data_IF_348828741283
#
_entry.id   IF_348828741283
#
_cell.length_a   1.000
_cell.length_b   1.000
_cell.length_c   1.000
_cell.angle_alpha   90.00
_cell.angle_beta   90.00
_cell.angle_gamma   90.00
#
_symmetry.space_group_name_H-M   'P 1'
#
loop_
_entity.id
_entity.type
_entity.pdbx_description
1 polymer ?
#
# COMPACT_ATOMS: atom_id res chain seq x y z
N UNK A 1 5.40 15.14 5.60
CA UNK A 1 5.28 14.80 4.55
C UNK A 1 6.52 13.77 4.27
N UNK A 2 6.19 12.03 4.61
CA UNK A 2 6.93 11.17 4.35
C UNK A 2 7.42 10.89 3.20
N UNK A 3 8.86 11.08 3.38
CA UNK A 3 9.77 10.69 2.04
C UNK A 3 9.32 9.55 1.88
N UNK A 4 9.21 8.63 0.54
CA UNK A 4 9.41 7.21 0.18
C UNK A 4 10.59 7.34 -0.36
N UNK A 5 11.37 6.47 0.29
CA UNK A 5 12.95 6.49 -0.26
C UNK A 5 12.89 5.37 -1.68
N UNK A 6 11.96 3.86 -1.51
CA UNK A 6 12.42 3.12 -2.23
C UNK A 6 11.20 2.28 -2.64
N UNK A 7 11.04 2.08 -3.48
CA UNK A 7 9.63 0.87 -3.73
C UNK A 7 10.47 -0.59 -4.00
N UNK A 8 10.30 -1.61 -3.59
CA UNK A 8 10.69 -3.19 -4.03
C UNK A 8 9.88 -3.79 -4.95
N UNK A 9 10.42 -4.37 -5.98
CA UNK A 9 9.36 -5.03 -6.83
C UNK A 9 9.76 -6.55 -7.20
N UNK A 10 9.04 -7.28 -7.38
CA UNK A 10 8.91 -9.02 -8.12
C UNK A 10 8.31 -8.96 -9.35
N UNK A 11 9.28 -8.73 -10.49
CA UNK A 11 8.62 -8.76 -11.60
C UNK A 11 8.26 -6.99 -12.08
N UNK A 12 6.70 -7.28 -12.01
CA UNK A 12 6.16 -5.84 -12.40
C UNK A 12 5.23 -5.76 -11.08
N UNK A 13 4.80 -6.05 -10.13
CA UNK A 13 4.11 -6.18 -8.72
C UNK A 13 5.03 -6.04 -7.87
N UNK A 14 4.84 -4.53 -7.27
CA UNK A 14 5.86 -3.85 -5.94
C UNK A 14 4.86 -4.50 -4.83
N UNK A 15 5.90 -5.25 -4.17
CA UNK A 15 5.68 -6.03 -2.96
C UNK A 15 6.49 -5.59 -1.48
N UNK A 16 6.75 -4.61 -1.33
CA UNK A 16 7.13 -3.67 -0.35
C UNK A 16 7.90 -2.28 -0.43
N UNK A 17 7.97 -1.62 0.71
CA UNK A 17 8.51 -0.03 0.56
C UNK A 17 9.12 0.11 1.93
N UNK A 18 9.80 1.07 1.57
CA UNK A 18 11.02 1.84 2.45
C UNK A 18 10.93 3.07 2.90
N UNK A 19 10.80 3.76 4.01
CA UNK A 19 10.52 4.95 4.61
C UNK A 19 11.67 5.38 5.27
N UNK A 20 12.73 5.72 5.19
CA UNK A 20 13.78 5.75 6.50
C UNK A 20 14.61 4.61 6.32
N UNK A 21 14.10 4.27 7.69
CA UNK A 21 14.89 3.01 8.32
C UNK A 21 13.64 2.13 8.24
N UNK A 22 12.80 2.25 8.17
CA UNK A 22 11.25 1.82 8.15
C UNK A 22 10.84 0.42 7.04
N UNK A 23 10.61 -0.48 6.82
CA UNK A 23 10.61 -1.71 5.92
C UNK A 23 9.16 -1.90 6.49
N UNK A 24 8.27 -2.13 5.05
CA UNK A 24 6.93 -1.92 4.95
C UNK A 24 6.54 -3.39 3.67
N UNK A 25 5.73 -4.25 3.68
CA UNK A 25 5.69 -5.33 3.21
C UNK A 25 4.02 -4.84 2.43
N UNK A 26 4.65 -5.15 0.98
CA UNK A 26 2.39 -4.63 0.41
C UNK A 26 2.26 -5.84 -0.42
N UNK A 27 1.04 -6.16 0.54
CA UNK A 27 0.25 -7.60 0.16
C UNK A 27 -0.59 -6.87 -0.92
N UNK A 28 -0.74 -7.74 -2.28
CA UNK A 28 -1.83 -6.96 -3.09
C UNK A 28 -3.14 -7.72 -3.38
N UNK A 29 -4.16 -7.54 -3.95
CA UNK A 29 -5.07 -8.61 -4.73
C UNK A 29 -4.83 -8.60 -6.17
N UNK A 30 -5.63 -9.36 -6.73
CA UNK A 30 -5.47 -9.81 -8.07
C UNK A 30 -5.35 -8.77 -8.81
N UNK A 31 -5.82 -7.63 -8.70
CA UNK A 31 -5.85 -6.34 -9.63
C UNK A 31 -4.49 -5.56 -9.42
N UNK A 32 -4.03 -6.01 -8.66
CA UNK A 32 -2.61 -5.13 -8.23
C UNK A 32 -2.61 -3.98 -7.29
N UNK A 33 -4.22 -4.10 -6.46
CA UNK A 33 -4.54 -3.14 -5.40
C UNK A 33 -3.95 -3.50 -4.15
N UNK A 34 -3.01 -2.22 -3.36
CA UNK A 34 -2.91 -2.67 -2.09
C UNK A 34 -3.93 -2.99 -1.36
N UNK A 35 -3.65 -3.85 -0.87
CA UNK A 35 -5.06 -4.42 0.39
C UNK A 35 -4.11 -4.58 1.66
N UNK A 36 -3.30 -5.20 2.06
CA UNK A 36 -2.64 -5.66 3.42
C UNK A 36 -1.51 -4.63 3.11
N UNK A 37 -0.65 -3.84 4.73
CA UNK A 37 0.55 -3.48 4.96
C UNK A 37 0.85 -4.04 6.16
N UNK A 38 2.10 -4.53 6.44
CA UNK A 38 2.75 -5.50 7.39
C UNK A 38 3.96 -4.77 7.86
N UNK A 39 4.27 -4.89 8.70
CA UNK A 39 5.68 -4.32 9.40
C UNK A 39 6.53 -5.50 9.11
N UNK A 40 8.00 -5.27 9.44
CA UNK A 40 9.01 -5.93 8.76
C UNK A 40 8.90 -7.30 9.52
N UNK A 41 8.65 -7.62 10.57
CA UNK A 41 7.91 -8.92 11.60
C UNK A 41 6.79 -9.43 10.48
N UNK A 42 6.06 -8.78 9.74
CA UNK A 42 5.16 -9.63 8.79
C UNK A 42 4.00 -8.85 10.03
N UNK A 43 3.54 -8.21 11.03
CA UNK A 43 2.72 -7.88 12.05
C UNK A 43 1.67 -7.19 11.05
N UNK A 44 0.57 -7.25 11.43
CA UNK A 44 -0.68 -6.48 10.62
C UNK A 44 -0.27 -4.72 10.96
N UNK A 45 0.01 -3.86 9.81
CA UNK A 45 -0.42 -2.19 9.98
C UNK A 45 -1.16 -1.80 9.53
N UNK A 46 -1.67 -1.94 8.44
CA UNK A 46 -2.77 -1.62 7.52
C UNK A 46 -3.65 -2.31 6.72
N UNK A 47 -5.20 -2.46 6.53
CA UNK A 47 -5.77 -2.71 5.76
C UNK A 47 -6.69 -1.98 4.98
N UNK A 48 -6.86 -2.34 3.41
CA UNK A 48 -7.73 -1.44 2.66
C UNK A 48 -8.84 -2.65 1.95
N UNK A 49 -9.70 -2.69 1.58
CA UNK A 49 -11.04 -3.38 1.34
C UNK A 49 -11.57 -1.93 0.14
N UNK A 50 -11.52 -2.13 -1.56
CA UNK A 50 -12.41 -1.39 -2.21
C UNK A 50 -13.43 -2.22 -2.63
N UNK A 51 -14.38 -1.14 -2.98
CA UNK A 51 -15.34 -1.66 -3.68
C UNK A 51 -14.92 -1.54 -5.52
N UNK A 52 -15.47 -2.35 -6.15
CA UNK A 52 -15.06 -2.98 -7.75
C UNK A 52 -14.67 -1.87 -8.64
N UNK A 53 -15.64 -0.76 -8.39
CA UNK A 53 -15.36 0.54 -8.84
C UNK A 53 -14.39 1.79 -7.98
N UNK A 54 -13.19 0.84 -7.25
CA UNK A 54 -12.16 1.76 -6.48
C UNK A 54 -12.17 2.60 -5.37
N UNK A 55 -13.42 3.07 -4.83
CA UNK A 55 -13.39 3.81 -3.67
C UNK A 55 -13.07 2.86 -2.41
N UNK A 56 -12.46 3.33 -1.26
CA UNK A 56 -12.48 2.84 -0.36
C UNK A 56 -13.87 2.06 0.37
N UNK A 57 -14.02 1.08 0.86
CA UNK A 57 -14.88 0.23 1.45
C UNK A 57 -15.07 0.24 2.70
N UNK A 58 -13.74 -0.06 3.16
CA UNK A 58 -12.79 -0.06 4.74
C UNK A 58 -11.43 0.39 4.47
N UNK A 59 -11.25 1.06 5.24
CA UNK A 59 -9.89 1.35 6.07
C UNK A 59 -9.54 1.15 7.17
N UNK A 60 -8.16 0.07 7.21
CA UNK A 60 -7.55 0.07 8.97
C UNK A 60 -6.13 0.75 9.08
N UNK A 61 -5.99 1.34 10.01
CA UNK A 61 -4.50 1.87 10.03
C UNK A 61 -3.91 3.05 9.25
N UNK A 62 -2.85 3.18 8.88
CA UNK A 62 -2.32 4.21 8.20
C UNK A 62 -1.87 3.33 7.32
N UNK A 63 -1.95 3.70 6.00
CA UNK A 63 -1.58 3.28 5.17
C UNK A 63 -0.37 3.85 4.25
N UNK A 64 0.98 3.19 4.24
CA UNK A 64 2.00 4.43 4.18
C UNK A 64 2.04 4.64 2.62
N UNK A 65 1.83 4.13 1.65
CA UNK A 65 1.71 3.97 0.30
C UNK A 65 0.35 4.98 -0.04
N UNK A 66 0.85 5.54 -1.25
CA UNK A 66 -0.09 6.19 -2.37
C UNK A 66 -0.74 5.53 -3.09
N UNK A 67 -0.11 4.58 -3.15
CA UNK A 67 -0.60 3.66 -4.30
C UNK A 67 -1.73 2.09 -3.85
N UNK A 68 -2.76 2.56 -4.56
CA UNK A 68 -4.15 1.86 -4.03
C UNK A 68 -4.42 0.84 -4.98
N UNK A 69 -5.73 1.19 -5.02
CA UNK A 69 -6.95 0.24 -6.12
C UNK A 69 -5.81 0.65 -7.17
N UNK A 70 -5.69 -0.46 -8.00
CA UNK A 70 -5.02 -0.91 -9.57
C UNK A 70 -4.08 -0.29 -9.57
N UNK A 71 -3.32 0.02 -8.18
CA UNK A 71 -1.86 0.40 -8.26
C UNK A 71 -1.73 1.55 -8.58
N UNK A 72 -3.01 2.73 -8.92
CA UNK A 72 -3.03 3.96 -9.20
C UNK A 72 -2.99 4.67 -7.88
N UNK A 73 -2.30 5.84 -7.90
CA UNK A 73 -2.17 6.92 -7.27
C UNK A 73 -3.31 7.53 -6.84
N UNK A 74 -3.97 7.58 -5.50
CA UNK A 74 -4.96 8.63 -5.17
C UNK A 74 -4.32 9.67 -4.89
N UNK A 75 -5.24 10.80 -5.77
CA UNK A 75 -4.64 12.13 -5.83
C UNK A 75 -5.75 12.95 -4.43
N UNK A 76 -5.16 13.21 -3.23
CA UNK A 76 -6.20 13.38 -2.49
C UNK A 76 -6.67 14.74 -2.65
N UNK A 77 -7.63 15.35 -2.99
CA UNK A 77 -8.11 16.95 -3.19
C UNK A 77 -7.28 17.45 -1.87
N UNK A 78 -6.70 19.07 -1.69
CA UNK A 78 -6.52 19.40 -0.65
C UNK A 78 -8.08 20.20 0.31
#
# INVERSE_FOLDING_TARGET
>A
MNIIDWYYYEGNTRVAMRTGSTLSYLLGDHLGSTAITTDSNGVLGSELRYYPWGTSRYARGSTPTTFQFTSETIVKAL
#
